data_IF_752663984327
#
_entry.id   IF_752663984327
#
_cell.length_a   1.000
_cell.length_b   1.000
_cell.length_c   1.000
_cell.angle_alpha   90.00
_cell.angle_beta   90.00
_cell.angle_gamma   90.00
#
_symmetry.space_group_name_H-M   'P 1'
#
loop_
_entity.id
_entity.type
_entity.pdbx_description
1 polymer ?
#
# COMPACT_ATOMS: atom_id res chain seq x y z
N UNK A 1 -46.54 56.81 33.71
CA UNK A 1 -45.49 57.82 33.23
C UNK A 1 -44.32 57.30 33.71
N UNK A 2 -42.82 56.62 32.67
CA UNK A 2 -41.48 57.42 32.69
C UNK A 2 -41.26 56.22 31.08
N UNK A 3 -40.76 56.76 30.07
CA UNK A 3 -40.40 55.93 29.41
C UNK A 3 -38.52 55.39 30.06
N UNK A 4 -37.98 54.47 29.88
CA UNK A 4 -36.73 54.10 29.78
C UNK A 4 -36.53 53.66 28.45
N UNK A 5 -36.08 54.04 27.73
CA UNK A 5 -35.28 54.04 26.37
C UNK A 5 -33.61 53.88 26.80
N UNK A 6 -33.77 52.12 26.03
CA UNK A 6 -31.99 52.17 26.02
C UNK A 6 -31.65 51.37 24.58
N UNK A 7 -31.33 52.43 24.20
CA UNK A 7 -30.00 52.68 23.19
C UNK A 7 -30.11 51.15 21.79
N UNK A 8 -30.49 51.13 21.02
CA UNK A 8 -29.82 50.19 19.76
C UNK A 8 -28.31 50.10 19.64
N UNK A 9 -27.54 50.05 20.20
CA UNK A 9 -25.97 50.02 19.48
C UNK A 9 -24.94 48.83 20.17
N UNK A 10 -25.68 47.75 20.37
CA UNK A 10 -25.15 46.58 21.12
C UNK A 10 -24.89 45.50 19.84
N UNK A 11 -25.66 45.05 19.18
CA UNK A 11 -26.35 44.05 18.34
C UNK A 11 -25.32 43.53 17.19
N UNK A 12 -24.79 44.53 16.75
CA UNK A 12 -23.84 44.02 15.57
C UNK A 12 -22.56 43.88 15.91
N UNK A 13 -21.89 43.62 17.02
CA UNK A 13 -20.70 42.77 16.72
C UNK A 13 -20.16 42.13 17.38
N UNK A 14 -21.41 40.83 17.16
CA UNK A 14 -20.93 39.62 16.90
C UNK A 14 -21.94 38.53 15.70
N UNK A 15 -21.31 38.95 14.74
CA UNK A 15 -21.42 38.26 13.23
C UNK A 15 -19.71 38.40 13.07
N UNK A 16 -19.03 37.98 13.14
CA UNK A 16 -17.73 37.31 12.50
C UNK A 16 -17.63 36.11 11.96
N UNK A 17 -18.28 36.22 10.56
CA UNK A 17 -18.40 34.90 9.89
C UNK A 17 -17.12 34.51 9.66
N UNK A 18 -16.84 33.23 10.53
CA UNK A 18 -15.81 32.11 9.85
C UNK A 18 -16.24 31.32 9.44
N UNK A 19 -15.81 31.53 7.79
CA UNK A 19 -16.50 30.79 6.88
C UNK A 19 -15.07 31.19 5.87
N UNK A 20 -13.98 31.39 6.38
CA UNK A 20 -12.83 31.19 5.64
C UNK A 20 -11.51 30.63 6.85
N UNK A 21 -11.18 29.17 6.50
CA UNK A 21 -10.42 28.52 6.59
C UNK A 21 -11.18 27.07 7.38
N UNK A 22 -11.62 26.40 6.16
CA UNK A 22 -11.45 24.61 5.82
C UNK A 22 -10.92 24.77 4.57
N UNK A 23 -9.89 24.77 3.91
CA UNK A 23 -9.46 24.49 2.90
C UNK A 23 -7.65 23.97 2.94
N UNK A 24 -7.81 23.18 4.44
CA UNK A 24 -6.60 22.71 4.60
C UNK A 24 -6.91 20.68 5.28
N UNK A 25 -7.37 20.03 4.58
CA UNK A 25 -7.80 19.09 5.75
C UNK A 25 -7.93 17.64 4.75
N UNK A 26 -6.99 17.62 3.37
CA UNK A 26 -7.34 16.54 2.49
C UNK A 26 -5.90 16.38 1.92
N UNK A 27 -4.81 17.42 2.18
CA UNK A 27 -3.49 16.56 2.04
C UNK A 27 -2.64 15.70 2.45
N UNK A 28 -3.36 15.06 3.61
CA UNK A 28 -2.29 14.03 4.52
C UNK A 28 -3.19 12.51 4.60
N UNK A 29 -3.84 12.32 3.40
CA UNK A 29 -4.10 10.33 3.37
C UNK A 29 -3.21 10.12 1.84
N UNK A 30 -2.40 10.90 0.87
CA UNK A 30 -1.42 9.86 0.17
C UNK A 30 0.06 10.84 0.93
N UNK A 31 -0.30 9.07 1.99
CA UNK A 31 0.82 8.70 2.46
C UNK A 31 1.30 7.82 1.43
N UNK A 32 2.12 8.42 0.70
CA UNK A 32 3.28 7.33 -0.02
C UNK A 32 3.71 6.46 1.69
N UNK A 33 3.18 5.50 1.33
CA UNK A 33 3.96 4.44 2.12
C UNK A 33 5.77 4.02 1.72
N UNK A 34 6.15 4.89 2.30
CA UNK A 34 7.54 4.70 2.21
C UNK A 34 8.06 2.82 2.84
N UNK A 35 8.04 2.03 1.37
CA UNK A 35 8.37 1.04 1.58
C UNK A 35 9.48 0.82 2.51
N UNK A 36 9.12 0.15 3.97
CA UNK A 36 10.08 -0.28 4.37
C UNK A 36 11.39 -0.73 4.29
N UNK A 37 12.68 0.07 4.40
CA UNK A 37 14.36 -0.46 3.58
C UNK A 37 14.23 -1.84 4.40
N UNK A 38 13.78 -3.04 3.15
CA UNK A 38 14.00 -3.88 3.18
C UNK A 38 14.97 -3.94 1.88
N UNK A 39 16.35 -4.27 2.33
CA UNK A 39 17.38 -4.28 1.67
C UNK A 39 17.51 -4.59 -0.14
N UNK A 40 17.09 -3.42 -0.30
CA UNK A 40 17.27 -3.22 -1.89
C UNK A 40 18.39 -2.77 -2.29
N UNK A 41 19.46 -3.60 -2.93
CA UNK A 41 20.59 -2.67 -3.37
C UNK A 41 19.87 -1.48 -3.66
N UNK A 42 21.14 -0.43 -3.14
CA UNK A 42 20.30 1.14 -3.19
C UNK A 42 20.28 1.26 -5.24
N UNK A 43 19.01 1.30 -5.83
CA UNK A 43 18.85 1.26 -6.81
C UNK A 43 19.92 2.42 -7.49
N UNK A 44 20.59 3.19 -6.87
CA UNK A 44 21.79 4.62 -7.23
C UNK A 44 22.89 3.40 -7.73
N UNK A 45 23.34 2.48 -7.31
CA UNK A 45 24.09 1.52 -7.78
C UNK A 45 24.44 0.95 -9.37
N UNK A 46 22.46 1.08 -9.83
CA UNK A 46 22.61 0.65 -11.32
C UNK A 46 22.87 1.43 -12.51
N UNK A 47 23.34 1.21 -13.55
CA UNK A 47 23.15 1.77 -14.80
C UNK A 47 22.13 2.20 -15.07
N UNK A 48 21.65 3.11 -16.12
CA UNK A 48 20.62 3.04 -16.66
C UNK A 48 20.24 2.01 -17.60
N UNK A 49 21.13 1.09 -18.18
CA UNK A 49 20.94 0.41 -18.78
C UNK A 49 20.62 -0.89 -17.93
N UNK A 50 21.13 -1.39 -17.09
CA UNK A 50 20.68 -1.57 -15.85
C UNK A 50 18.91 -1.55 -15.56
N UNK A 51 18.45 -0.36 -15.33
CA UNK A 51 17.59 0.01 -14.50
C UNK A 51 16.31 -0.38 -15.67
N UNK A 52 16.44 0.46 -16.84
CA UNK A 52 16.08 -0.35 -18.15
C UNK A 52 15.74 -1.60 -18.39
N UNK A 53 16.36 -2.36 -18.46
CA UNK A 53 15.84 -4.08 -18.67
C UNK A 53 15.38 -4.80 -17.49
N UNK A 54 15.80 -4.31 -15.83
CA UNK A 54 14.65 -4.50 -14.82
C UNK A 54 13.55 -4.18 -14.92
N UNK A 55 13.22 -2.61 -15.41
CA UNK A 55 12.35 -1.99 -15.39
C UNK A 55 11.36 -3.00 -16.45
N UNK A 56 11.62 -3.26 -17.58
CA UNK A 56 11.19 -4.49 -18.47
C UNK A 56 10.75 -5.92 -18.38
N UNK A 57 11.48 -6.11 -17.36
CA UNK A 57 11.61 -7.02 -17.01
C UNK A 57 10.25 -7.28 -15.68
N UNK A 58 10.22 -6.81 -14.68
CA UNK A 58 9.11 -6.42 -14.03
C UNK A 58 7.72 -5.83 -14.90
N UNK A 59 7.53 -5.35 -15.53
CA UNK A 59 6.48 -4.54 -16.18
C UNK A 59 6.06 -6.30 -17.10
N UNK A 60 6.75 -6.49 -18.02
CA UNK A 60 6.06 -8.32 -18.36
C UNK A 60 5.68 -9.28 -17.98
N UNK A 61 6.72 -9.32 -16.59
CA UNK A 61 6.05 -10.14 -15.31
C UNK A 61 4.60 -9.77 -15.12
N UNK A 62 4.24 -8.29 -14.72
CA UNK A 62 3.59 -7.78 -14.52
C UNK A 62 2.13 -7.69 -15.00
N UNK A 63 2.46 -8.07 -16.48
CA UNK A 63 1.60 -8.21 -17.45
C UNK A 63 0.91 -9.83 -17.93
N UNK A 64 2.21 -11.17 -17.66
CA UNK A 64 2.00 -11.97 -17.85
C UNK A 64 1.09 -12.35 -16.59
N UNK A 65 1.63 -12.29 -15.70
CA UNK A 65 1.30 -12.83 -14.08
C UNK A 65 -0.48 -11.93 -13.85
N UNK A 66 -0.74 -11.09 -14.90
CA UNK A 66 -2.22 -10.67 -14.46
C UNK A 66 -3.25 -11.67 -13.78
N UNK A 67 -3.65 -12.75 -15.45
CA UNK A 67 -4.60 -13.19 -14.69
C UNK A 67 -4.32 -14.40 -13.82
N UNK A 68 -2.96 -14.24 -13.17
CA UNK A 68 -3.06 -15.59 -12.18
C UNK A 68 -3.23 -14.55 -10.63
N UNK A 69 -3.07 -13.34 -10.77
CA UNK A 69 -3.78 -12.64 -10.12
C UNK A 69 -4.96 -11.94 -9.91
N UNK A 70 -5.39 -12.39 -10.72
CA UNK A 70 -7.48 -12.09 -11.12
C UNK A 70 -7.89 -13.35 -10.08
N UNK A 71 -7.34 -14.59 -10.62
CA UNK A 71 -7.83 -15.64 -10.32
C UNK A 71 -7.50 -16.07 -8.58
N UNK A 72 -6.30 -15.39 -8.34
CA UNK A 72 -5.89 -15.49 -6.80
C UNK A 72 -7.21 -14.66 -5.91
N UNK A 73 -7.34 -13.53 -6.60
CA UNK A 73 -8.05 -12.06 -5.85
C UNK A 73 -9.64 -13.13 -5.67
N UNK A 74 -9.76 -13.32 -7.37
CA UNK A 74 -11.57 -14.28 -7.15
C UNK A 74 -11.85 -15.34 -6.27
N UNK A 75 -10.27 -16.38 -5.90
CA UNK A 75 -10.49 -17.33 -5.60
C UNK A 75 -10.62 -17.10 -4.23
N UNK A 76 -9.90 -16.26 -3.44
CA UNK A 76 -10.17 -15.66 -2.00
C UNK A 76 -11.43 -14.82 -1.83
N UNK A 77 -12.01 -14.12 -2.55
CA UNK A 77 -13.10 -13.76 -2.31
C UNK A 77 -13.96 -15.18 -1.78
N UNK A 78 -14.63 -15.64 -3.24
CA UNK A 78 -15.17 -16.84 -3.15
C UNK A 78 -15.23 -17.54 -1.96
N UNK A 79 -14.04 -17.87 -1.58
CA UNK A 79 -13.50 -19.22 -0.43
C UNK A 79 -14.61 -18.18 0.64
N UNK A 80 -14.11 -17.21 0.92
CA UNK A 80 -14.45 -15.92 2.16
C UNK A 80 -16.20 -16.06 2.07
N UNK A 81 -17.01 -15.72 0.88
CA UNK A 81 -18.22 -15.91 0.75
C UNK A 81 -18.66 -17.30 1.09
N UNK A 82 -18.23 -18.30 0.95
CA UNK A 82 -18.35 -19.90 1.02
C UNK A 82 -18.31 -20.13 2.78
N UNK A 83 -17.41 -19.31 3.52
CA UNK A 83 -17.21 -19.69 4.66
C UNK A 83 -18.13 -19.46 6.09
N UNK A 84 -18.63 -20.95 6.24
CA UNK A 84 -19.72 -20.31 7.09
C UNK A 84 -19.51 -20.48 8.83
N UNK A 85 -18.07 -20.23 8.94
CA UNK A 85 -17.70 -20.48 10.39
C UNK A 85 -16.42 -19.70 10.29
N UNK A 86 -15.90 -19.66 11.46
CA UNK A 86 -14.70 -18.52 11.96
C UNK A 86 -13.34 -19.23 11.33
N UNK A 87 -13.23 -20.67 11.67
CA UNK A 87 -12.36 -21.66 11.13
C UNK A 87 -12.50 -21.69 9.52
N UNK A 88 -13.38 -22.03 8.73
CA UNK A 88 -13.19 -21.96 7.50
C UNK A 88 -12.85 -20.51 6.87
N UNK A 89 -13.08 -19.63 7.92
CA UNK A 89 -12.52 -18.66 6.99
C UNK A 89 -10.69 -17.47 7.01
N UNK A 90 -10.38 -18.50 8.18
CA UNK A 90 -9.23 -18.70 8.21
C UNK A 90 -8.48 -19.05 7.74
N UNK A 91 -8.87 -20.74 7.26
CA UNK A 91 -8.17 -21.30 6.64
C UNK A 91 -8.29 -20.73 5.25
N UNK A 92 -9.52 -20.10 4.92
CA UNK A 92 -9.53 -19.45 3.22
C UNK A 92 -8.47 -18.07 3.29
N UNK A 93 -7.98 -17.96 4.46
CA UNK A 93 -7.07 -16.62 4.57
C UNK A 93 -5.65 -17.03 4.44
N UNK A 94 -5.36 -18.22 5.09
CA UNK A 94 -4.15 -18.72 5.07
C UNK A 94 -3.86 -19.64 3.95
N UNK A 95 -3.99 -19.93 3.13
CA UNK A 95 -4.46 -20.38 1.68
C UNK A 95 -3.96 -19.10 0.77
N UNK A 96 -4.73 -18.36 1.06
CA UNK A 96 -4.84 -16.90 0.24
C UNK A 96 -3.33 -16.81 0.43
N UNK A 97 -3.04 -16.43 1.11
CA UNK A 97 -1.68 -15.90 1.87
C UNK A 97 -0.52 -16.81 1.43
N UNK A 98 -0.41 -18.14 1.30
CA UNK A 98 0.43 -19.01 0.51
C UNK A 98 0.44 -18.52 -0.78
N UNK A 99 -0.82 -19.16 -1.01
CA UNK A 99 -0.88 -18.78 -2.96
C UNK A 99 -0.26 -16.86 -3.23
N UNK A 100 -0.44 -16.35 -2.40
CA UNK A 100 0.32 -14.97 -2.98
C UNK A 100 1.90 -14.83 -2.48
N UNK A 101 2.15 -15.95 -1.89
CA UNK A 101 3.73 -15.94 -1.75
C UNK A 101 4.14 -16.96 -2.07
N UNK A 102 3.95 -18.00 -2.92
CA UNK A 102 4.25 -18.41 -4.34
C UNK A 102 4.12 -17.58 -5.48
N UNK A 103 2.90 -16.81 -5.76
CA UNK A 103 3.76 -15.80 -6.64
C UNK A 103 4.52 -14.85 -6.59
N UNK A 104 4.91 -14.47 -5.54
CA UNK A 104 5.35 -13.05 -5.21
C UNK A 104 7.15 -13.97 -5.57
N UNK A 105 7.06 -15.14 -4.79
CA UNK A 105 8.54 -16.24 -4.84
C UNK A 105 8.50 -16.39 -7.03
N UNK A 106 7.77 -16.47 -7.45
CA UNK A 106 7.62 -16.52 -8.89
C UNK A 106 8.47 -15.48 -9.40
N UNK A 107 8.03 -14.00 -9.17
CA UNK A 107 8.16 -12.86 -9.77
C UNK A 107 9.10 -12.66 -9.03
N UNK A 108 9.85 -12.99 -8.08
CA UNK A 108 10.96 -12.46 -7.57
C UNK A 108 12.23 -13.41 -8.35
N UNK A 109 11.98 -14.83 -8.83
CA UNK A 109 12.88 -15.59 -9.75
C UNK A 109 12.91 -15.13 -10.74
N UNK A 110 11.78 -14.64 -11.55
CA UNK A 110 12.09 -14.16 -12.93
C UNK A 110 12.92 -12.74 -12.80
N UNK A 111 12.74 -11.84 -11.63
CA UNK A 111 13.55 -10.44 -11.55
C UNK A 111 15.19 -11.11 -10.99
N UNK A 112 15.08 -12.13 -10.61
CA UNK A 112 16.74 -12.42 -10.35
C UNK A 112 17.30 -13.52 -11.23
N UNK A 113 16.67 -13.76 -12.17
CA UNK A 113 17.51 -14.29 -13.43
C UNK A 113 18.01 -13.54 -14.39
N UNK A 114 17.20 -12.36 -14.50
CA UNK A 114 17.97 -10.92 -14.75
C UNK A 114 18.93 -10.23 -14.22
N UNK A 115 18.87 -10.25 -12.91
CA UNK A 115 19.61 -10.01 -12.13
C UNK A 115 21.52 -10.53 -11.90
N UNK A 116 20.59 -11.78 -12.47
CA UNK A 116 22.18 -13.03 -12.84
C UNK A 116 22.55 -12.61 -14.13
N UNK A 117 22.05 -12.81 -14.73
CA UNK A 117 22.72 -12.58 -16.50
C UNK A 117 22.99 -10.53 -16.38
N UNK A 118 22.90 -9.68 -15.51
CA UNK A 118 23.13 -8.74 -15.61
C UNK A 118 24.53 -8.70 -14.44
N UNK A 119 24.97 -9.86 -14.26
CA UNK A 119 25.76 -9.28 -12.95
C UNK A 119 25.97 -8.98 -11.60
N UNK A 120 24.44 -8.92 -11.50
CA UNK A 120 24.02 -8.18 -10.11
C UNK A 120 23.52 -9.23 -8.98
N UNK A 121 23.86 -8.91 -7.84
CA UNK A 121 23.47 -10.14 -6.49
C UNK A 121 21.88 -10.39 -6.77
N UNK A 122 21.56 -11.44 -6.43
CA UNK A 122 19.81 -11.82 -6.68
C UNK A 122 19.30 -11.06 -5.33
N UNK A 123 18.07 -11.08 -5.31
CA UNK A 123 17.50 -9.74 -4.06
C UNK A 123 17.16 -11.22 -3.02
N UNK A 124 17.40 -11.21 -2.00
CA UNK A 124 17.57 -11.86 -0.63
C UNK A 124 16.06 -12.42 -0.21
N UNK A 125 15.51 -13.88 -0.35
CA UNK A 125 14.50 -14.33 0.03
C UNK A 125 13.86 -13.48 1.23
N UNK A 126 12.37 -12.90 0.88
CA UNK A 126 11.68 -11.81 1.94
C UNK A 126 11.72 -12.89 3.24
N UNK A 127 13.12 -13.40 4.68
CA UNK A 127 12.69 -13.41 5.54
C UNK A 127 11.65 -12.20 6.34
N UNK A 128 10.96 -12.74 6.81
CA UNK A 128 10.33 -11.87 8.14
C UNK A 128 11.59 -12.22 9.18
N UNK A 129 12.26 -10.90 9.21
CA UNK A 129 12.91 -11.22 10.86
C UNK A 129 11.98 -10.21 11.31
N UNK A 130 11.73 -11.16 12.60
CA UNK A 130 10.48 -10.83 13.35
C UNK A 130 10.81 -9.63 13.95
N UNK A 131 10.32 -9.07 13.63
CA UNK A 131 9.75 -7.48 14.49
C UNK A 131 9.76 -8.19 16.02
N UNK A 132 10.68 -7.91 16.96
CA UNK A 132 11.03 -8.65 17.67
C UNK A 132 9.93 -8.66 18.80
N UNK A 133 10.23 -9.69 18.90
CA UNK A 133 9.59 -10.53 20.26
C UNK A 133 9.78 -9.38 21.81
N UNK A 134 8.80 -9.27 21.96
CA UNK A 134 8.92 -8.31 23.04
C UNK A 134 7.91 -9.34 24.27
N UNK A 135 8.62 -10.35 24.57
CA UNK A 135 7.87 -11.05 25.72
C UNK A 135 8.98 -9.98 26.94
#
# INVERSE_FOLDING_TARGET
MVFMAFTNRWRQALLIPCFALTAAALQQSGGIAEAAPGRRMPESQLTQSQRQQLFQVRRNWGLRSYDQRLALLKSGQSCLERAQTPQAAQDCMKQQWQARRRLMKQGREVVNAERRRLGLTPLPDFRWQGRGRRG
#
